data_IF_419736710702
#
_entry.id   IF_419736710702
#
_cell.length_a   1.000
_cell.length_b   1.000
_cell.length_c   1.000
_cell.angle_alpha   90.00
_cell.angle_beta   90.00
_cell.angle_gamma   90.00
#
_symmetry.space_group_name_H-M   'P 1'
#
loop_
_entity.id
_entity.type
_entity.pdbx_description
1 polymer ?
#
# COMPACT_ATOMS: atom_id res chain seq x y z
N UNK A 1 -22.35 8.10 -3.54
CA UNK A 1 -21.95 7.05 -2.21
C UNK A 1 -21.72 5.40 -2.83
N UNK A 2 -22.88 5.40 -3.31
CA UNK A 2 -22.78 3.92 -4.20
C UNK A 2 -21.86 3.21 -4.91
N UNK A 3 -21.21 4.63 -5.98
CA UNK A 3 -20.01 4.15 -6.72
C UNK A 3 -18.96 4.37 -6.36
N UNK A 4 -18.53 4.44 -5.15
CA UNK A 4 -17.31 4.17 -4.35
C UNK A 4 -17.38 2.74 -3.60
N UNK A 5 -18.09 2.67 -2.90
CA UNK A 5 -18.25 1.33 -1.86
C UNK A 5 -18.47 -0.15 -3.28
N UNK A 6 -19.00 0.14 -4.31
CA UNK A 6 -18.79 -0.53 -5.59
C UNK A 6 -17.65 -1.15 -5.90
N UNK A 7 -16.64 -0.11 -6.74
CA UNK A 7 -15.16 -0.49 -6.46
C UNK A 7 -14.77 -0.56 -5.15
N UNK A 8 -14.89 -0.65 -3.83
CA UNK A 8 -14.34 -1.71 -3.39
C UNK A 8 -14.50 -2.82 -2.69
N UNK A 9 -15.97 -3.61 -3.39
CA UNK A 9 -16.37 -4.62 -2.49
C UNK A 9 -15.01 -5.92 -3.75
N UNK A 10 -14.66 -6.85 -2.98
CA UNK A 10 -13.77 -7.43 -3.67
C UNK A 10 -13.64 -8.75 -2.50
N UNK A 11 -13.66 -10.06 -2.75
CA UNK A 11 -13.22 -11.10 -1.79
C UNK A 11 -12.02 -11.09 -1.50
N UNK A 12 -11.05 -11.40 -2.80
CA UNK A 12 -10.02 -11.39 -2.69
C UNK A 12 -8.87 -10.59 -4.21
N UNK A 13 -8.01 -10.39 -3.87
CA UNK A 13 -7.43 -9.67 -4.65
C UNK A 13 -6.11 -9.52 -4.74
N UNK A 14 -5.55 -10.39 -6.54
CA UNK A 14 -4.34 -11.07 -6.11
C UNK A 14 -3.83 -9.74 -7.92
N UNK A 15 -2.69 -9.08 -7.48
CA UNK A 15 -1.75 -8.42 -8.54
C UNK A 15 -0.42 -9.09 -8.87
N UNK A 16 0.25 -9.05 -10.15
CA UNK A 16 1.72 -9.46 -10.43
C UNK A 16 2.15 -8.13 -11.22
N UNK A 17 3.58 -7.78 -11.38
CA UNK A 17 3.97 -6.48 -11.53
C UNK A 17 5.37 -6.60 -11.14
N UNK A 18 5.92 -5.31 -11.55
CA UNK A 18 7.24 -4.80 -11.32
C UNK A 18 7.34 -3.70 -10.75
N UNK A 19 8.68 -3.73 -9.89
CA UNK A 19 8.67 -2.73 -8.28
C UNK A 19 10.11 -2.05 -9.81
N UNK A 20 10.22 -0.80 -9.24
CA UNK A 20 11.26 -0.04 -9.49
C UNK A 20 11.56 0.80 -7.97
N UNK A 21 12.97 0.58 -7.32
CA UNK A 21 13.19 1.85 -6.29
C UNK A 21 14.30 2.40 -5.89
N UNK A 22 14.19 3.62 -5.83
CA UNK A 22 15.48 4.60 -5.55
C UNK A 22 15.58 5.27 -4.56
N UNK A 23 17.15 5.23 -4.18
CA UNK A 23 17.07 5.99 -2.66
C UNK A 23 18.45 6.30 -2.62
N UNK A 24 18.75 6.77 -1.51
CA UNK A 24 20.43 7.44 -1.76
C UNK A 24 21.78 6.24 -1.68
N UNK A 25 21.02 5.17 -1.35
CA UNK A 25 22.55 4.24 -1.21
C UNK A 25 22.29 3.25 -2.45
N UNK A 26 20.59 2.75 -2.73
CA UNK A 26 20.75 1.67 -3.27
C UNK A 26 19.57 1.84 -4.69
N UNK A 27 19.92 1.58 -5.71
CA UNK A 27 18.67 1.59 -6.63
C UNK A 27 17.83 0.31 -7.39
N UNK A 28 17.18 -0.13 -8.13
CA UNK A 28 17.04 -1.31 -8.35
C UNK A 28 15.67 -1.82 -8.88
N UNK A 29 15.37 -2.78 -9.93
CA UNK A 29 14.21 -3.22 -10.19
C UNK A 29 13.84 -4.77 -9.89
N UNK A 30 12.51 -5.52 -9.16
CA UNK A 30 12.12 -6.33 -8.95
C UNK A 30 11.04 -6.51 -9.22
N UNK A 31 10.73 -8.15 -9.16
CA UNK A 31 9.33 -8.74 -9.70
C UNK A 31 8.53 -8.46 -8.64
N UNK A 32 6.78 -8.39 -8.26
CA UNK A 32 6.53 -7.87 -6.78
C UNK A 32 4.98 -8.79 -7.70
N UNK A 33 4.33 -9.53 -6.03
CA UNK A 33 3.20 -9.67 -6.36
C UNK A 33 2.71 -10.11 -5.11
N UNK A 34 1.23 -9.48 -5.03
CA UNK A 34 0.57 -9.24 -3.90
C UNK A 34 -0.54 -10.48 -3.97
N UNK A 35 -1.19 -10.50 -2.94
CA UNK A 35 -2.74 -11.00 -2.76
C UNK A 35 -3.07 -11.17 -1.61
N UNK A 36 -4.40 -10.81 -1.75
CA UNK A 36 -4.96 -9.89 -0.42
C UNK A 36 -6.25 -10.81 -0.26
N UNK A 37 -6.62 -11.46 0.96
CA UNK A 37 -8.25 -11.31 1.42
C UNK A 37 -8.79 -10.37 2.34
N UNK A 38 -9.68 -10.02 1.47
CA UNK A 38 -10.72 -8.82 1.67
C UNK A 38 -10.70 -8.78 3.97
N UNK A 39 -10.74 -7.78 4.42
CA UNK A 39 -10.72 -7.72 5.78
C UNK A 39 -9.73 -8.65 6.32
N UNK A 40 -8.81 -9.45 5.99
CA UNK A 40 -8.21 -10.71 6.75
C UNK A 40 -6.54 -10.78 6.55
N UNK A 41 -5.83 -10.54 5.43
CA UNK A 41 -4.76 -10.59 5.57
C UNK A 41 -4.10 -10.17 3.72
N UNK A 42 -2.89 -9.66 3.83
CA UNK A 42 -1.57 -9.37 2.45
C UNK A 42 -0.79 -9.70 2.69
N UNK A 43 -0.52 -10.67 1.50
CA UNK A 43 0.69 -11.54 1.31
C UNK A 43 2.02 -10.82 0.25
N UNK A 44 2.46 -9.87 0.47
CA UNK A 44 3.88 -9.45 -0.94
C UNK A 44 4.73 -10.00 -1.02
N UNK A 45 5.24 -10.62 -2.13
CA UNK A 45 6.04 -11.42 -2.44
C UNK A 45 7.47 -10.71 -3.44
N UNK A 46 8.36 -10.21 -3.02
CA UNK A 46 9.28 -9.62 -4.28
C UNK A 46 10.55 -10.43 -4.55
N UNK A 47 10.46 -10.59 -5.63
CA UNK A 47 11.27 -11.67 -6.30
C UNK A 47 12.84 -10.16 -7.42
N UNK A 48 13.69 -11.25 -7.40
CA UNK A 48 14.68 -10.42 -8.54
C UNK A 48 15.38 -11.81 -9.34
N UNK A 49 15.25 -11.88 -10.52
CA UNK A 49 15.72 -12.54 -11.59
C UNK A 49 14.93 -13.98 -10.66
N UNK A 50 13.48 -14.09 -10.68
CA UNK A 50 13.00 -15.35 -10.00
C UNK A 50 13.17 -15.60 -8.58
N UNK A 51 14.26 -15.22 -8.35
CA UNK A 51 14.45 -15.52 -6.93
C UNK A 51 13.66 -14.65 -5.54
N UNK A 52 12.93 -15.66 -4.88
CA UNK A 52 12.21 -14.49 -3.81
C UNK A 52 13.46 -13.90 -2.75
N UNK A 53 13.25 -12.61 -3.00
CA UNK A 53 14.15 -11.96 -1.76
C UNK A 53 13.24 -11.73 -0.24
N UNK A 54 11.94 -10.98 -0.70
CA UNK A 54 10.99 -10.93 0.62
C UNK A 54 9.99 -11.27 0.42
N UNK A 55 9.50 -11.64 1.86
CA UNK A 55 8.05 -12.62 1.54
C UNK A 55 7.25 -11.21 3.10
N UNK A 56 6.27 -10.14 2.04
CA UNK A 56 5.99 -9.93 3.89
C UNK A 56 4.20 -10.10 3.86
N UNK A 57 3.89 -10.39 5.02
CA UNK A 57 2.41 -11.07 5.56
C UNK A 57 2.15 -9.66 6.42
N UNK A 58 1.17 -9.08 6.12
CA UNK A 58 -0.04 -8.06 6.53
C UNK A 58 -1.23 -8.73 7.09
N UNK A 59 -1.33 -9.09 8.65
CA UNK A 59 -2.27 -8.92 9.11
C UNK A 59 -3.12 -7.43 9.82
N UNK A 60 -4.33 -7.59 10.20
CA UNK A 60 -4.79 -6.90 11.30
C UNK A 60 -3.63 -6.31 12.35
N UNK A 61 -3.58 -6.67 12.68
CA UNK A 61 -2.66 -6.50 13.99
C UNK A 61 -1.26 -6.63 13.65
N UNK A 62 -0.71 -6.74 13.06
CA UNK A 62 0.92 -7.38 12.59
C UNK A 62 1.47 -7.27 11.55
N UNK A 63 2.94 -7.14 11.24
CA UNK A 63 3.38 -7.50 10.03
C UNK A 63 4.44 -7.94 10.48
N UNK A 64 4.44 -9.47 9.41
CA UNK A 64 5.78 -10.56 9.38
C UNK A 64 6.37 -10.53 8.11
N UNK A 65 7.46 -9.78 8.14
CA UNK A 65 8.84 -9.91 7.13
C UNK A 65 9.83 -11.20 7.24
N UNK A 66 9.68 -11.68 6.24
CA UNK A 66 10.59 -13.10 5.98
C UNK A 66 11.34 -12.14 5.04
N UNK A 67 13.14 -12.35 5.46
CA UNK A 67 13.92 -11.88 4.42
C UNK A 67 14.86 -13.30 3.97
N UNK A 68 14.81 -13.35 3.03
CA UNK A 68 15.62 -15.05 2.23
C UNK A 68 17.14 -14.28 1.94
N UNK A 69 17.52 -12.95 1.86
CA UNK A 69 18.65 -13.05 1.79
C UNK A 69 19.57 -13.23 3.14
N UNK A 70 19.53 -12.35 4.42
CA UNK A 70 19.87 -13.16 5.77
C UNK A 70 19.12 -14.25 6.55
N UNK A 71 18.29 -15.02 5.70
CA UNK A 71 17.67 -16.12 6.07
C UNK A 71 17.33 -15.82 7.63
N UNK A 72 16.51 -14.25 7.86
CA UNK A 72 16.30 -13.91 8.77
C UNK A 72 14.49 -13.38 8.63
N UNK A 73 13.74 -13.29 10.11
CA UNK A 73 12.32 -13.03 10.05
C UNK A 73 12.31 -12.25 11.30
N UNK A 74 11.09 -11.32 11.10
CA UNK A 74 10.58 -10.11 12.19
C UNK A 74 8.78 -10.49 12.29
N UNK A 75 8.10 -10.49 13.44
CA UNK A 75 7.00 -9.95 13.49
C UNK A 75 6.63 -9.08 14.63
N UNK A 76 6.34 -7.72 14.09
CA UNK A 76 6.02 -6.85 14.69
C UNK A 76 4.35 -6.38 14.60
N UNK A 77 3.79 -5.80 15.79
CA UNK A 77 2.40 -4.96 15.68
C UNK A 77 2.22 -4.00 14.70
N UNK A 78 1.46 -3.93 14.16
CA UNK A 78 1.08 -2.80 13.46
C UNK A 78 1.47 -1.51 13.67
N UNK A 79 1.10 -1.08 14.98
CA UNK A 79 1.85 0.00 15.88
C UNK A 79 3.11 0.29 15.35
N UNK A 80 4.10 -0.75 15.69
CA UNK A 80 5.23 -0.59 15.72
C UNK A 80 6.13 -0.47 14.53
N UNK A 81 5.64 -1.20 13.59
CA UNK A 81 5.71 -1.11 12.08
C UNK A 81 5.45 0.43 11.44
N UNK A 82 4.20 1.12 11.92
CA UNK A 82 3.68 2.22 11.52
C UNK A 82 4.54 3.13 12.12
N UNK A 83 5.03 3.18 13.58
CA UNK A 83 5.91 4.28 14.12
C UNK A 83 7.64 4.03 13.17
N UNK A 84 7.85 2.76 13.02
CA UNK A 84 9.68 2.45 12.37
C UNK A 84 9.04 3.02 11.14
N UNK A 85 8.45 2.88 10.52
CA UNK A 85 8.25 3.33 8.89
C UNK A 85 7.91 5.04 8.84
N UNK A 86 7.58 5.43 10.45
CA UNK A 86 6.92 7.11 9.92
C UNK A 86 5.71 6.48 9.40
N UNK A 87 5.39 5.95 8.63
CA UNK A 87 4.28 5.92 7.63
C UNK A 87 2.91 4.91 8.31
N UNK A 88 1.66 5.48 8.43
CA UNK A 88 0.77 5.18 8.70
C UNK A 88 0.22 4.01 7.80
N UNK A 89 0.78 3.23 7.24
CA UNK A 89 0.39 2.21 6.51
C UNK A 89 -0.16 0.86 7.35
N UNK A 90 -2.12 1.21 7.54
CA UNK A 90 -2.29 -0.05 8.32
C UNK A 90 -2.87 -1.47 7.44
N UNK A 91 -3.40 -2.03 7.14
CA UNK A 91 -3.74 -2.73 6.67
C UNK A 91 -4.94 -2.30 5.73
N UNK A 92 -6.15 -1.54 6.09
CA UNK A 92 -7.18 -0.80 4.98
C UNK A 92 -6.77 0.30 4.20
N UNK A 93 -5.58 0.98 4.84
CA UNK A 93 -5.25 1.98 3.70
C UNK A 93 -4.52 1.14 2.15
N UNK A 94 -3.83 -0.08 2.44
CA UNK A 94 -3.97 -0.96 1.55
C UNK A 94 -4.59 -1.16 0.51
N UNK A 95 -5.44 -1.60 1.41
CA UNK A 95 -7.19 -1.94 0.44
C UNK A 95 -7.93 -0.75 -0.07
N UNK A 96 -8.05 -0.03 0.18
CA UNK A 96 -8.29 1.52 -0.18
C UNK A 96 -7.70 1.91 -1.39
N UNK A 97 -6.20 2.12 -1.11
CA UNK A 97 -5.30 2.30 -2.35
C UNK A 97 -5.56 1.33 -3.42
N UNK A 98 -5.97 0.06 -3.27
CA UNK A 98 -5.48 -0.60 -4.52
C UNK A 98 -7.31 -0.81 -5.38
N UNK A 99 -8.37 -0.06 -4.72
CA UNK A 99 -9.37 -0.31 -5.10
C UNK A 99 -10.35 1.37 -5.35
N UNK A 100 -9.19 1.97 -5.56
CA UNK A 100 -9.59 3.26 -6.05
C UNK A 100 -10.60 4.09 -4.62
N UNK A 101 -10.58 3.39 -3.94
CA UNK A 101 -10.89 3.80 -1.96
C UNK A 101 -10.39 4.86 -1.71
N UNK A 102 -11.06 5.19 -0.77
CA UNK A 102 -10.91 6.72 0.22
C UNK A 102 -10.62 5.81 1.61
N UNK A 103 -9.09 6.29 2.40
CA UNK A 103 -8.81 5.56 3.53
C UNK A 103 -9.68 6.61 4.36
N UNK A 104 -10.25 6.03 5.40
CA UNK A 104 -11.46 6.11 6.35
C UNK A 104 -11.26 5.62 7.39
N UNK A 105 -10.81 6.27 9.02
CA UNK A 105 -10.83 6.18 10.07
C UNK A 105 -11.23 6.51 11.10
N UNK A 106 -12.05 5.44 12.22
CA UNK A 106 -12.68 5.93 13.58
C UNK A 106 -12.07 7.53 14.00
N UNK A 107 -10.49 6.97 14.60
CA UNK A 107 -9.78 7.76 14.65
C UNK A 107 -9.29 9.16 14.05
N UNK A 108 -9.71 9.14 13.40
CA UNK A 108 -9.34 10.74 12.63
C UNK A 108 -10.20 11.59 12.31
N UNK A 109 -10.10 13.14 12.79
CA UNK A 109 -10.51 14.28 12.39
C UNK A 109 -10.82 14.81 11.07
N UNK A 110 -11.77 14.73 10.80
CA UNK A 110 -12.11 15.17 8.71
C UNK A 110 -12.28 16.84 8.67
N UNK A 111 -11.91 17.06 7.48
CA UNK A 111 -12.52 18.50 7.04
C UNK A 111 -12.21 18.14 5.39
N UNK A 112 -12.99 18.67 4.91
CA UNK A 112 -13.43 18.41 3.24
C UNK A 112 -13.57 19.62 2.37
N UNK A 113 -12.56 20.24 1.38
CA UNK A 113 -12.66 20.93 0.62
C UNK A 113 -13.07 20.72 -0.68
N UNK A 114 -14.10 21.33 -1.09
CA UNK A 114 -14.81 21.03 -2.65
C UNK A 114 -14.27 22.00 -3.60
N UNK A 115 -14.16 21.79 -4.74
CA UNK A 115 -13.42 22.51 -5.99
C UNK A 115 -14.23 21.91 -7.13
N UNK A 116 -14.48 22.90 -8.25
CA UNK A 116 -15.74 22.10 -9.18
C UNK A 116 -14.86 20.39 -10.08
N UNK A 117 -13.82 20.45 -9.82
CA UNK A 117 -13.53 19.04 -10.51
C UNK A 117 -12.77 18.23 -9.43
N UNK A 118 -12.24 18.47 -8.66
CA UNK A 118 -12.04 17.97 -7.01
C UNK A 118 -12.16 18.08 -6.26
N UNK A 119 -11.78 17.09 -5.15
CA UNK A 119 -11.70 17.48 -3.77
C UNK A 119 -10.42 17.21 -2.93
N UNK A 120 -10.37 17.95 -1.77
CA UNK A 120 -9.70 17.61 -0.45
C UNK A 120 -9.95 17.25 0.82
N UNK A 121 -9.81 15.85 0.90
CA UNK A 121 -10.28 14.87 2.19
C UNK A 121 -9.24 15.48 2.96
N UNK A 122 -8.87 16.27 4.11
CA UNK A 122 -7.88 16.18 5.04
C UNK A 122 -8.32 15.52 6.35
N UNK A 123 -7.62 14.82 7.27
CA UNK A 123 -7.83 13.84 7.99
C UNK A 123 -6.70 13.91 9.16
N UNK A 124 -7.01 14.25 10.43
CA UNK A 124 -5.80 14.88 11.67
C UNK A 124 -6.07 13.80 12.68
N UNK A 125 -4.62 13.31 12.71
CA UNK A 125 -4.77 12.42 14.42
C UNK A 125 -3.76 12.66 15.21
N UNK A 126 -3.42 12.25 16.46
CA UNK A 126 -2.38 12.61 17.43
C UNK A 126 -1.09 12.33 16.68
N UNK A 127 -1.14 11.62 15.82
CA UNK A 127 0.10 10.61 15.63
C UNK A 127 0.64 10.86 13.93
N UNK A 128 -0.54 11.46 13.02
CA UNK A 128 -0.47 12.10 11.80
C UNK A 128 -1.49 12.78 11.31
N UNK A 129 -1.11 13.37 9.79
CA UNK A 129 -1.96 14.33 9.26
C UNK A 129 -1.87 13.56 7.67
N UNK A 130 -3.42 13.62 6.67
CA UNK A 130 -3.08 12.88 5.50
C UNK A 130 -4.04 14.26 4.72
N UNK A 131 -3.22 13.87 3.54
CA UNK A 131 -4.23 14.89 2.68
C UNK A 131 -4.36 13.78 1.24
N UNK A 132 -6.12 13.96 0.98
CA UNK A 132 -6.60 12.51 0.01
C UNK A 132 -7.09 13.31 -1.60
N UNK A 133 -6.19 14.15 -2.31
CA UNK A 133 -6.63 14.81 -3.74
C UNK A 133 -7.48 13.39 -4.08
N UNK A 134 -8.95 14.08 -4.55
CA UNK A 134 -10.33 13.29 -4.76
C UNK A 134 -10.59 13.78 -6.46
N UNK A 135 -10.69 12.87 -7.17
CA UNK A 135 -11.22 13.22 -8.91
C UNK A 135 -12.59 12.68 -8.92
N UNK A 136 -13.41 13.81 -9.11
CA UNK A 136 -15.15 14.02 -9.07
C UNK A 136 -15.46 12.77 -10.27
N UNK A 137 -14.67 12.97 -11.36
CA UNK A 137 -15.32 12.33 -12.58
C UNK A 137 -14.02 11.13 -13.62
N UNK A 138 -14.43 9.98 -13.05
CA UNK A 138 -15.03 9.30 -12.19
C UNK A 138 -14.79 9.63 -10.15
N UNK A 139 -15.74 9.60 -9.45
CA UNK A 139 -15.05 9.06 -7.98
C UNK A 139 -14.33 8.65 -7.82
N UNK A 140 -12.50 8.72 -7.43
CA UNK A 140 -11.50 8.17 -6.81
C UNK A 140 -10.18 9.03 -6.47
N UNK A 141 -9.57 8.40 -5.45
CA UNK A 141 -8.48 9.47 -5.52
C UNK A 141 -7.04 9.30 -6.65
N UNK A 142 -6.61 10.21 -6.51
CA UNK A 142 -5.29 10.55 -6.90
C UNK A 142 -3.74 10.76 -6.66
N UNK A 143 -4.09 11.36 -5.01
CA UNK A 143 -2.62 11.18 -4.59
C UNK A 143 -3.37 11.54 -2.82
N UNK A 144 -2.56 10.55 -2.24
CA UNK A 144 -2.58 10.35 -0.70
C UNK A 144 -0.93 10.99 -0.28
N UNK A 145 -1.58 12.28 0.75
CA UNK A 145 0.13 12.75 1.19
C UNK A 145 -0.16 12.45 2.73
N UNK A 146 1.01 11.96 3.32
CA UNK A 146 0.90 11.71 4.52
C UNK A 146 2.25 12.59 5.40
N UNK A 147 1.79 13.53 6.32
CA UNK A 147 2.91 13.94 7.28
C UNK A 147 2.63 13.44 8.88
N UNK A 148 4.29 13.00 9.51
CA UNK A 148 3.79 12.08 10.86
C UNK A 148 5.63 12.95 10.92
N UNK A 149 5.89 13.41 12.27
CA UNK A 149 7.16 13.76 12.53
C UNK A 149 8.01 14.30 11.71
N UNK A 150 7.70 15.29 10.95
CA UNK A 150 8.70 15.76 9.83
C UNK A 150 9.28 14.65 8.83
N UNK A 151 8.36 13.69 8.72
CA UNK A 151 8.70 12.83 7.22
C UNK A 151 6.98 13.15 6.60
N UNK A 152 7.25 13.27 5.27
CA UNK A 152 6.29 13.51 3.96
C UNK A 152 6.47 11.94 3.21
N UNK A 153 5.08 11.45 3.30
CA UNK A 153 4.99 10.41 2.74
C UNK A 153 3.76 10.72 1.14
N UNK A 154 4.39 10.59 -0.17
CA UNK A 154 3.08 10.74 -1.24
C UNK A 154 2.71 9.32 -1.79
N UNK A 155 1.65 9.06 -2.11
CA UNK A 155 1.37 7.78 -2.86
C UNK A 155 0.45 8.34 -4.06
N UNK A 156 1.19 8.80 -5.17
CA UNK A 156 0.22 8.83 -6.20
C UNK A 156 -0.02 8.00 -7.45
N UNK A 157 -1.43 7.76 -7.39
CA UNK A 157 -2.17 6.54 -8.43
C UNK A 157 -1.65 7.42 -9.88
N UNK A 158 -1.13 6.72 -10.96
CA UNK A 158 -0.43 7.17 -11.95
C UNK A 158 -1.32 6.62 -12.97
N UNK A 159 -1.89 5.69 -13.09
CA UNK A 159 -2.25 4.66 -13.81
C UNK A 159 -3.52 3.78 -13.40
N UNK A 160 -4.62 3.90 -13.82
CA UNK A 160 -6.18 3.32 -13.45
C UNK A 160 -6.43 2.01 -14.85
N UNK A 161 -7.00 0.92 -14.77
CA UNK A 161 -7.55 -0.21 -15.51
C UNK A 161 -8.69 -0.42 -15.30
N UNK A 162 -9.95 -0.39 -16.59
CA UNK A 162 -10.93 -1.09 -16.14
C UNK A 162 -11.06 -2.78 -16.18
N UNK A 163 -11.09 -3.60 -15.16
CA UNK A 163 -10.97 -5.04 -14.55
C UNK A 163 -12.71 -5.70 -13.74
N UNK A 164 -13.05 -6.25 -14.88
CA UNK A 164 -14.59 -6.45 -14.40
C UNK A 164 -15.38 -5.38 -13.92
N UNK A 165 -15.56 -4.47 -14.57
CA UNK A 165 -16.15 -3.49 -14.31
C UNK A 165 -15.67 -2.66 -13.63
N UNK A 166 -14.89 -2.98 -12.66
CA UNK A 166 -14.13 -2.17 -11.57
C UNK A 166 -12.87 -0.88 -12.35
N UNK A 167 -12.80 0.27 -11.69
CA UNK A 167 -11.59 0.71 -12.38
C UNK A 167 -10.72 1.20 -11.53
N UNK A 168 -9.76 0.15 -11.72
CA UNK A 168 -8.57 -0.03 -10.49
C UNK A 168 -7.28 0.36 -10.77
N UNK A 169 -6.40 1.19 -9.58
CA UNK A 169 -5.17 1.17 -9.73
C UNK A 169 -3.80 0.23 -10.34
N UNK A 170 -3.42 0.90 -11.52
CA UNK A 170 -2.65 -0.09 -11.86
C UNK A 170 -0.86 0.21 -11.74
N UNK A 171 -1.17 1.16 -11.31
CA UNK A 171 0.20 2.51 -11.51
C UNK A 171 0.15 3.00 -10.28
N UNK A 172 1.77 2.74 -9.88
CA UNK A 172 1.34 3.79 -7.96
C UNK A 172 3.09 4.27 -8.25
N UNK A 173 3.47 6.11 -7.11
CA UNK A 173 4.26 6.18 -7.32
C UNK A 173 4.47 6.64 -5.62
N UNK A 174 5.22 5.84 -4.73
CA UNK A 174 5.07 6.68 -3.52
C UNK A 174 6.68 7.39 -3.52
N UNK A 175 6.50 8.48 -2.70
CA UNK A 175 7.76 9.20 -2.56
C UNK A 175 7.77 9.34 -0.88
N UNK A 176 8.83 9.04 -0.22
CA UNK A 176 9.31 9.35 0.98
C UNK A 176 10.18 10.28 1.00
N UNK A 177 10.34 11.55 2.09
CA UNK A 177 11.22 12.48 1.98
C UNK A 177 10.92 12.38 3.57
N UNK A 178 12.87 12.36 4.05
CA UNK A 178 12.88 12.53 5.58
C UNK A 178 13.20 13.93 6.00
N UNK A 179 13.29 14.24 7.15
CA UNK A 179 13.87 15.45 7.87
C UNK A 179 14.67 16.58 6.89
N UNK A 180 15.96 15.54 6.35
CA UNK A 180 16.85 15.68 5.86
C UNK A 180 16.48 16.34 4.29
N UNK A 181 15.36 16.04 3.69
CA UNK A 181 14.71 16.10 2.23
C UNK A 181 15.65 15.45 1.23
N UNK A 182 15.91 14.44 1.75
CA UNK A 182 15.79 13.08 1.51
C UNK A 182 14.92 12.43 0.72
N UNK A 183 14.82 12.46 -0.94
CA UNK A 183 13.96 11.42 -1.70
C UNK A 183 14.21 10.30 -1.80
N UNK A 184 13.55 9.52 -1.55
CA UNK A 184 13.17 7.69 -1.60
C UNK A 184 12.14 7.57 -2.53
N UNK A 185 11.77 6.80 -3.96
CA UNK A 185 11.09 6.53 -4.42
C UNK A 185 10.74 4.90 -4.56
N UNK A 186 9.22 4.67 -4.67
CA UNK A 186 9.11 3.61 -5.18
C UNK A 186 8.32 3.63 -6.30
N UNK A 187 8.59 3.28 -7.28
CA UNK A 187 7.81 2.85 -8.57
C UNK A 187 6.97 1.46 -8.94
N UNK A 188 5.76 1.43 -8.49
CA UNK A 188 5.27 0.33 -9.25
C UNK A 188 3.87 0.17 -9.91
N UNK A 189 4.36 -0.43 -11.34
CA UNK A 189 3.46 -1.13 -12.12
C UNK A 189 2.79 -3.21 -11.92
N UNK A 190 2.27 -2.61 -12.23
CA UNK A 190 0.86 -3.84 -12.54
C UNK A 190 0.84 -4.16 -13.73
N UNK A 191 1.57 -5.49 -13.67
CA UNK A 191 1.08 -6.33 -15.14
C UNK A 191 -0.58 -6.91 -15.29
N UNK A 192 -1.01 -7.78 -14.03
CA UNK A 192 -1.47 -8.37 -13.88
C UNK A 192 -2.39 -8.14 -12.73
N UNK A 193 -3.99 -8.17 -12.33
CA UNK A 193 -4.94 -7.93 -11.66
C UNK A 193 -5.91 -8.91 -11.41
N UNK A 194 -6.50 -9.42 -10.52
CA UNK A 194 -7.58 -10.26 -10.69
C UNK A 194 -8.32 -10.24 -9.52
N UNK A 195 -9.91 -9.74 -9.42
CA UNK A 195 -10.67 -10.25 -8.21
C UNK A 195 -11.08 -10.93 -8.14
N UNK A 196 -11.44 -11.70 -6.71
CA UNK A 196 -12.14 -12.83 -6.74
C UNK A 196 -11.67 -13.79 -7.15
N UNK A 197 -10.52 -14.45 -7.78
CA UNK A 197 -10.11 -15.75 -7.93
C UNK A 197 -9.77 -16.83 -6.72
N UNK A 198 -10.01 -17.50 -6.97
CA UNK A 198 -9.30 -18.73 -5.70
C UNK A 198 -8.27 -18.42 -5.58
N UNK A 199 -8.33 -18.03 -4.76
CA UNK A 199 -6.45 -17.37 -3.76
C UNK A 199 -6.55 -18.24 -2.52
N UNK A 200 -5.24 -19.14 -2.64
CA UNK A 200 -4.42 -19.39 -1.15
C UNK A 200 -3.24 -18.63 -0.67
N UNK A 201 -3.43 -17.93 0.09
CA UNK A 201 -1.89 -17.55 1.09
C UNK A 201 -1.74 -18.65 1.70
N UNK A 202 -0.15 -18.54 1.36
CA UNK A 202 0.58 -19.84 2.39
C UNK A 202 1.76 -19.53 2.59
N UNK A 203 1.87 -19.10 4.30
CA UNK A 203 2.99 -18.42 4.66
C UNK A 203 3.67 -19.00 5.88
N UNK A 204 4.47 -19.63 5.61
CA UNK A 204 5.47 -20.63 6.65
C UNK A 204 6.98 -20.19 6.58
N UNK A 205 7.44 -19.98 7.81
CA UNK A 205 8.74 -19.59 8.24
C UNK A 205 9.51 -20.89 8.43
N UNK A 206 10.52 -20.88 7.49
CA UNK A 206 11.23 -22.03 7.27
C UNK A 206 12.38 -22.29 9.03
N UNK A 207 12.23 -22.83 9.26
CA UNK A 207 12.73 -23.46 10.25
C UNK A 207 14.10 -23.09 10.58
N UNK A 208 14.90 -23.23 10.18
CA UNK A 208 16.65 -22.65 10.14
C UNK A 208 16.66 -20.99 10.00
N UNK A 209 15.60 -20.18 9.96
CA UNK A 209 15.53 -18.94 9.81
C UNK A 209 15.80 -18.55 11.19
N UNK A 210 16.31 -17.13 11.35
CA UNK A 210 16.81 -16.43 12.72
C UNK A 210 15.71 -15.51 12.77
N UNK A 211 14.98 -15.68 13.98
CA UNK A 211 14.12 -14.30 14.46
C UNK A 211 15.40 -13.07 14.75
N UNK A 212 14.93 -11.90 14.01
CA UNK A 212 15.59 -10.97 14.38
C UNK A 212 14.73 -9.54 14.97
#
# INVERSE_FOLDING_TARGET
MNSIYSQQQFLTYFAKGSLYYSGSEFEGAADCQLRIIKDSIACLIIKKLGIELFRILIERDSVTVLDRIENTWQKNSIIQWTSQLKLPVDFYLIQDVLTSGFYLSEYLSYEWKQSPDTSLLMGTSELFQFNTQILLQPLRSSSINFNSLGQFTTIDILKHESINGNLLPKSFEFRFRNERNEIKFIHIESKEIKLNSKETIKFEIPTHYKRG
#
